data_IF_261624960306
#
_entry.id   IF_261624960306
#
_cell.length_a   1.000
_cell.length_b   1.000
_cell.length_c   1.000
_cell.angle_alpha   90.00
_cell.angle_beta   90.00
_cell.angle_gamma   90.00
#
_symmetry.space_group_name_H-M   'P 1'
#
loop_
_entity.id
_entity.type
_entity.pdbx_description
1 polymer ?
#
# COMPACT_ATOMS: atom_id res chain seq x y z
N UNK A 1 4.74 1.39 -14.10
CA UNK A 1 5.75 0.61 -12.86
C UNK A 1 4.84 -0.50 -12.79
N UNK A 2 5.71 -1.80 -11.96
CA UNK A 2 5.13 -2.96 -12.09
C UNK A 2 4.39 -3.33 -11.12
N UNK A 3 3.14 -3.15 -10.80
CA UNK A 3 2.28 -3.50 -9.72
C UNK A 3 2.18 -4.72 -9.00
N UNK A 4 2.53 -5.80 -9.87
CA UNK A 4 2.28 -7.41 -9.43
C UNK A 4 3.03 -7.44 -8.58
N UNK A 5 4.63 -6.74 -8.64
CA UNK A 5 5.69 -7.07 -7.87
C UNK A 5 5.64 -6.47 -6.64
N UNK A 6 4.87 -5.11 -6.87
CA UNK A 6 4.54 -4.53 -5.21
C UNK A 6 3.60 -4.99 -4.58
N UNK A 7 2.38 -5.55 -5.32
CA UNK A 7 1.67 -6.54 -4.56
C UNK A 7 2.61 -7.67 -3.65
N UNK A 8 3.30 -8.21 -4.40
CA UNK A 8 4.09 -9.01 -3.87
C UNK A 8 4.62 -8.72 -2.65
N UNK A 9 5.15 -7.98 -2.44
CA UNK A 9 6.16 -7.45 -1.52
C UNK A 9 5.02 -6.36 -0.32
N UNK A 10 4.01 -6.11 -0.98
CA UNK A 10 2.81 -5.66 -0.05
C UNK A 10 2.52 -7.15 0.85
N UNK A 11 2.36 -8.20 0.33
CA UNK A 11 1.44 -9.27 0.50
C UNK A 11 2.67 -9.86 1.64
N UNK A 12 4.13 -9.95 1.76
CA UNK A 12 5.54 -10.18 2.39
C UNK A 12 5.13 -9.53 3.82
N UNK A 13 5.08 -8.34 3.24
CA UNK A 13 5.09 -7.48 4.60
C UNK A 13 3.62 -7.24 5.59
N UNK A 14 2.51 -7.65 4.67
CA UNK A 14 1.16 -8.12 5.60
C UNK A 14 1.30 -9.11 6.50
N UNK A 15 2.28 -10.57 6.17
CA UNK A 15 1.80 -11.46 6.41
C UNK A 15 3.36 -11.39 7.51
N UNK A 16 4.31 -10.98 7.63
CA UNK A 16 5.00 -10.21 8.68
C UNK A 16 4.29 -9.86 9.72
N UNK A 17 3.18 -8.92 9.77
CA UNK A 17 2.30 -8.47 10.55
C UNK A 17 1.34 -9.19 11.00
N UNK A 18 0.83 -10.38 10.75
CA UNK A 18 -0.16 -11.93 10.92
C UNK A 18 -1.52 -11.45 10.19
N UNK A 19 -1.24 -10.29 9.09
CA UNK A 19 -2.18 -9.78 8.33
C UNK A 19 -3.04 -10.91 7.26
N UNK A 20 -4.17 -10.70 6.60
CA UNK A 20 -4.25 -11.65 5.22
C UNK A 20 -3.90 -10.96 4.26
N UNK A 21 -3.56 -11.67 2.85
CA UNK A 21 -3.04 -10.86 1.70
C UNK A 21 -3.75 -9.81 1.08
N UNK A 22 -3.60 -9.12 0.38
CA UNK A 22 -4.48 -7.80 -0.34
C UNK A 22 -4.64 -9.31 -1.44
N UNK A 23 -5.90 -9.30 -1.72
CA UNK A 23 -6.54 -9.99 -2.79
C UNK A 23 -6.72 -9.22 -3.90
N UNK A 24 -5.98 -8.44 -5.23
CA UNK A 24 -6.42 -7.76 -5.98
C UNK A 24 -7.53 -7.76 -7.02
N UNK A 25 -8.40 -6.99 -6.84
CA UNK A 25 -9.66 -6.97 -7.88
C UNK A 25 -9.43 -5.88 -9.79
N UNK A 26 -8.42 -4.81 -8.98
CA UNK A 26 -8.06 -4.17 -10.77
C UNK A 26 -6.56 -3.71 -10.13
N UNK A 27 -6.26 -3.38 -11.83
CA UNK A 27 -4.83 -2.54 -11.51
C UNK A 27 -4.95 -1.45 -12.32
N UNK A 28 -4.03 -0.28 -12.12
CA UNK A 28 -3.94 1.00 -12.96
C UNK A 28 -2.62 1.24 -12.80
N UNK A 29 -1.80 1.30 -14.07
CA UNK A 29 -0.43 1.18 -14.31
C UNK A 29 -0.30 2.14 -15.03
N UNK A 30 0.73 3.58 -14.12
CA UNK A 30 0.93 4.55 -14.95
C UNK A 30 2.44 4.99 -14.71
N UNK A 31 3.08 5.96 -14.69
CA UNK A 31 4.58 6.32 -15.31
C UNK A 31 5.02 6.79 -13.57
N UNK A 32 4.04 7.86 -12.96
CA UNK A 32 4.27 8.51 -11.66
C UNK A 32 3.76 8.29 -10.71
N UNK A 33 2.20 7.63 -10.78
CA UNK A 33 1.10 6.99 -10.28
C UNK A 33 0.84 5.75 -10.60
N UNK A 34 0.51 4.97 -9.61
CA UNK A 34 -0.43 3.69 -10.23
C UNK A 34 -1.32 3.66 -8.99
N UNK A 35 -1.91 2.67 -9.47
CA UNK A 35 -3.33 2.48 -8.20
C UNK A 35 -3.62 0.90 -8.31
N UNK A 36 -3.95 0.25 -7.08
CA UNK A 36 -4.07 -1.33 -7.09
C UNK A 36 -5.79 -1.35 -6.20
N UNK A 37 -6.98 -1.41 -7.02
CA UNK A 37 -8.11 -2.20 -5.78
C UNK A 37 -8.15 -3.47 -5.24
N UNK A 38 -8.21 -3.91 -4.55
CA UNK A 38 -8.38 -5.45 -3.67
C UNK A 38 -9.23 -5.24 -2.75
N UNK A 39 -9.62 -6.39 -2.02
CA UNK A 39 -9.71 -6.64 -0.68
C UNK A 39 -8.95 -6.79 0.40
N UNK A 40 -8.54 -6.47 1.63
CA UNK A 40 -7.52 -6.76 2.42
C UNK A 40 -8.40 -6.98 3.57
N UNK A 41 -8.67 -8.37 4.28
CA UNK A 41 -9.36 -8.71 5.57
C UNK A 41 -10.94 -8.71 5.36
N UNK A 42 -11.35 -8.66 4.01
CA UNK A 42 -12.38 -8.70 3.31
C UNK A 42 -13.08 -6.70 3.24
N UNK A 43 -12.20 -6.15 3.93
CA UNK A 43 -12.16 -4.86 3.66
C UNK A 43 -11.97 -4.26 2.19
N UNK A 44 -12.94 -3.67 0.95
CA UNK A 44 -12.48 -3.23 0.00
C UNK A 44 -11.09 -1.73 -0.10
N UNK A 45 -10.31 -1.61 -0.23
CA UNK A 45 -9.08 -0.99 0.14
C UNK A 45 -8.50 -0.52 -1.38
N UNK A 46 -7.93 0.43 -1.77
CA UNK A 46 -6.89 1.44 -2.44
C UNK A 46 -5.45 1.79 -1.88
N UNK A 47 -5.03 0.89 -2.54
CA UNK A 47 -3.61 1.24 -2.45
C UNK A 47 -3.36 1.82 -3.90
N UNK A 48 -2.32 3.12 -3.44
CA UNK A 48 -2.33 4.20 -4.20
C UNK A 48 0.05 3.87 -4.24
N UNK A 49 0.60 3.76 -5.26
CA UNK A 49 1.78 4.46 -5.25
C UNK A 49 2.28 5.30 -5.96
N UNK A 50 3.25 6.26 -5.22
CA UNK A 50 3.15 7.68 -6.07
C UNK A 50 4.70 8.12 -6.13
N UNK A 51 5.07 8.32 -7.23
CA UNK A 51 6.77 8.91 -7.24
C UNK A 51 6.57 10.67 -7.44
N UNK A 52 7.26 10.98 -5.66
CA UNK A 52 6.88 12.05 -5.62
C UNK A 52 8.20 12.85 -6.35
N UNK A 53 7.37 13.90 -6.58
CA UNK A 53 9.10 14.86 -7.26
C UNK A 53 9.35 15.88 -6.22
N UNK A 54 10.95 15.44 -6.22
CA UNK A 54 12.25 15.88 -5.04
C UNK A 54 13.05 16.05 -5.39
N UNK A 55 14.17 17.05 -5.27
CA UNK A 55 15.84 17.03 -5.32
C UNK A 55 16.14 17.27 -4.00
N UNK A 56 17.17 16.45 -4.06
CA UNK A 56 18.21 15.94 -5.60
C UNK A 56 17.52 14.34 -5.44
N UNK A 57 16.87 13.88 -5.12
CA UNK A 57 16.33 12.52 -5.59
C UNK A 57 14.78 12.07 -5.45
N UNK A 58 13.73 11.70 -6.12
CA UNK A 58 12.50 11.33 -6.33
C UNK A 58 12.68 10.67 -5.13
N UNK A 59 11.25 10.93 -4.84
CA UNK A 59 10.54 9.61 -3.86
C UNK A 59 9.69 8.26 -4.13
N UNK A 60 9.45 7.64 -3.30
CA UNK A 60 8.19 6.70 -3.38
C UNK A 60 7.68 6.79 -2.53
N UNK A 61 6.13 6.40 -2.37
CA UNK A 61 5.21 7.12 -0.99
C UNK A 61 4.29 5.72 -1.50
N UNK A 62 3.66 5.10 -0.15
CA UNK A 62 2.29 4.22 -0.20
C UNK A 62 1.50 4.77 0.28
N UNK A 63 -0.02 5.09 -0.11
CA UNK A 63 -0.61 5.23 0.53
C UNK A 63 -2.05 3.88 0.68
N UNK A 64 -2.49 3.37 1.79
CA UNK A 64 -3.82 2.73 1.80
C UNK A 64 -4.88 3.50 2.03
N UNK A 65 -5.94 2.80 1.49
CA UNK A 65 -7.08 3.84 1.61
C UNK A 65 -8.34 3.05 1.66
N UNK A 66 -9.30 3.11 2.77
CA UNK A 66 -10.40 2.27 2.73
C UNK A 66 -11.17 2.92 1.66
N UNK A 67 -11.58 2.17 0.62
CA UNK A 67 -12.45 2.73 -0.54
C UNK A 67 -14.10 3.10 0.11
N UNK A 68 -14.46 2.71 1.12
CA UNK A 68 -15.80 2.75 1.58
C UNK A 68 -15.56 4.24 1.81
N UNK A 69 -15.15 4.79 2.70
CA UNK A 69 -14.98 6.03 3.47
C UNK A 69 -13.87 7.06 2.53
N UNK A 70 -13.45 6.73 1.80
CA UNK A 70 -12.24 7.30 0.81
C UNK A 70 -11.13 7.60 2.43
N UNK A 71 -11.03 7.22 3.48
CA UNK A 71 -9.67 7.59 4.72
C UNK A 71 -9.04 7.18 4.24
N UNK A 72 -7.72 7.43 4.50
CA UNK A 72 -6.24 7.04 4.38
C UNK A 72 -6.33 5.90 5.44
N UNK A 73 -5.87 4.92 5.29
CA UNK A 73 -5.76 4.16 6.83
C UNK A 73 -4.29 3.37 6.46
N UNK A 74 -3.68 3.44 7.75
CA UNK A 74 -2.36 3.33 8.07
C UNK A 74 -1.62 4.77 7.70
N UNK A 75 -0.27 4.84 8.02
CA UNK A 75 0.62 5.98 7.53
C UNK A 75 2.14 4.93 7.21
N UNK A 76 2.90 5.47 5.84
CA UNK A 76 4.28 5.26 6.08
C UNK A 76 4.76 6.78 5.42
N UNK A 77 6.12 6.76 5.73
CA UNK A 77 7.03 7.39 4.97
C UNK A 77 7.43 7.10 3.99
N UNK A 78 7.58 8.29 3.22
CA UNK A 78 8.45 8.20 1.61
C UNK A 78 9.47 7.10 1.86
N UNK A 79 9.66 6.32 0.71
CA UNK A 79 11.52 5.16 0.70
C UNK A 79 12.09 5.88 -0.56
N UNK A 80 12.99 5.49 -0.57
CA UNK A 80 14.49 5.79 -1.82
C UNK A 80 14.18 4.90 -2.65
N UNK A 81 12.94 3.85 -2.81
CA UNK A 81 11.94 3.18 -3.29
C UNK A 81 10.93 2.25 -3.29
N UNK A 82 10.08 1.77 -4.06
CA UNK A 82 8.79 1.39 -3.56
C UNK A 82 8.64 0.43 -2.68
N UNK A 83 10.05 -0.41 -2.71
CA UNK A 83 9.98 -1.84 -1.75
C UNK A 83 10.66 -1.05 -0.07
N UNK A 84 11.24 0.08 -0.13
CA UNK A 84 11.71 0.73 0.76
C UNK A 84 10.32 0.97 1.76
N UNK A 85 9.21 2.30 0.69
CA UNK A 85 7.91 2.66 1.18
C UNK A 85 6.87 1.67 1.88
N UNK A 86 6.84 0.30 1.40
CA UNK A 86 6.15 -0.60 1.60
C UNK A 86 6.84 -1.11 2.80
N UNK A 87 7.97 -1.42 2.91
CA UNK A 87 8.92 -2.22 4.35
C UNK A 87 8.62 -0.81 5.34
N UNK A 88 8.96 0.41 5.16
CA UNK A 88 8.07 1.35 6.37
C UNK A 88 7.36 1.60 6.46
N UNK A 89 6.44 1.18 5.95
CA UNK A 89 4.52 1.27 5.84
C UNK A 89 4.10 0.81 7.14
N UNK A 90 3.32 1.67 8.16
CA UNK A 90 2.93 1.67 9.32
C UNK A 90 1.38 -0.20 8.65
N UNK A 91 1.90 -1.18 8.06
CA UNK A 91 1.00 -2.10 7.95
C UNK A 91 0.37 -2.55 9.39
N UNK A 92 0.38 -2.90 10.25
CA UNK A 92 0.13 -2.97 11.88
C UNK A 92 -0.78 -1.63 12.16
N UNK A 93 -0.82 -0.40 11.50
CA UNK A 93 -2.04 0.25 11.95
C UNK A 93 -2.59 0.19 11.15
N UNK A 94 -2.53 0.06 9.67
CA UNK A 94 -3.67 -0.34 8.75
C UNK A 94 -4.38 -1.03 9.02
N UNK A 95 -3.65 -2.91 9.67
CA UNK A 95 -4.83 -3.89 9.94
C UNK A 95 -5.73 -3.19 11.22
N UNK A 96 -4.71 -2.65 12.01
CA UNK A 96 -6.30 -2.15 13.32
C UNK A 96 -7.05 -1.50 12.97
N UNK A 97 -6.57 -0.51 12.00
CA UNK A 97 -7.85 0.35 11.24
C UNK A 97 -8.76 -0.04 10.80
N UNK A 98 -8.27 -1.09 10.15
CA UNK A 98 -9.46 -1.81 9.41
C UNK A 98 -9.83 -3.31 10.04
N UNK A 99 -9.57 -3.42 11.81
CA UNK A 99 -10.52 -4.17 12.42
C UNK A 99 -10.08 -5.36 12.15
N UNK A 100 -8.55 -5.75 11.84
CA UNK A 100 -7.55 -7.10 11.09
C UNK A 100 -7.32 -7.42 12.39
N UNK A 101 -6.99 -7.07 13.57
CA UNK A 101 -6.31 -7.44 14.82
C UNK A 101 -7.26 -7.32 15.86
N UNK A 102 -7.82 -8.84 16.19
CA UNK A 102 -8.25 -8.63 17.22
C UNK A 102 -7.89 -9.98 18.41
#
# INVERSE_FOLDING_TARGET
>A
MNTSTLVSHINEALAAHGGGPLVTTSTKDGDDRSTVLGKLGGHDVRVEFEVTSGKPDPGHSVALFDERSGEQVGRGDSGATFVDAITKYSWNGALIDLGQNS
#
